data_IF_167818920813
#
_entry.id   IF_167818920813
#
_cell.length_a   1.000
_cell.length_b   1.000
_cell.length_c   1.000
_cell.angle_alpha   90.00
_cell.angle_beta   90.00
_cell.angle_gamma   90.00
#
_symmetry.space_group_name_H-M   'P 1'
#
loop_
_entity.id
_entity.type
_entity.pdbx_description
1 polymer ?
#
# COMPACT_ATOMS: atom_id res chain seq x y z
N UNK A 1 52.15 12.62 16.91
CA UNK A 1 51.47 11.84 15.94
C UNK A 1 50.62 10.25 16.20
N UNK A 2 51.62 9.56 16.83
CA UNK A 2 51.08 8.47 16.85
C UNK A 2 49.76 8.33 17.96
N UNK A 3 49.63 8.74 18.76
CA UNK A 3 48.31 9.00 19.78
C UNK A 3 47.38 9.46 18.76
N UNK A 4 47.29 10.26 17.76
CA UNK A 4 46.65 10.57 16.76
C UNK A 4 46.07 9.50 15.91
N UNK A 5 47.42 8.29 15.55
CA UNK A 5 47.51 7.08 14.78
C UNK A 5 46.64 6.24 15.72
N UNK A 6 46.96 6.07 16.86
CA UNK A 6 46.37 4.98 17.67
C UNK A 6 44.64 5.61 18.06
N UNK A 7 44.51 6.83 18.08
CA UNK A 7 43.13 7.23 18.14
C UNK A 7 42.10 6.57 16.74
N UNK A 8 42.86 6.65 15.63
CA UNK A 8 42.66 6.34 14.04
C UNK A 8 42.29 4.99 14.00
N UNK A 9 42.71 4.22 15.04
CA UNK A 9 41.92 2.49 15.04
C UNK A 9 41.26 2.35 15.62
N UNK A 10 40.95 3.67 16.79
CA UNK A 10 39.69 3.47 18.05
C UNK A 10 40.10 2.84 18.73
N UNK A 11 38.53 2.69 19.91
CA UNK A 11 39.13 1.86 20.99
C UNK A 11 39.67 0.67 20.78
N UNK A 12 40.63 -0.13 22.08
CA UNK A 12 41.00 -1.18 22.20
C UNK A 12 40.00 -1.96 22.51
N UNK A 13 39.38 -3.41 22.11
CA UNK A 13 38.30 -3.95 22.35
C UNK A 13 38.46 -5.33 22.67
N UNK A 14 39.57 -5.30 23.83
CA UNK A 14 40.36 -6.58 24.15
C UNK A 14 39.91 -7.15 25.39
N UNK A 15 38.74 -6.04 25.69
CA UNK A 15 37.40 -6.85 26.83
C UNK A 15 36.27 -7.03 26.25
N UNK A 16 36.01 -8.39 27.18
CA UNK A 16 34.26 -8.20 26.66
C UNK A 16 33.41 -7.30 26.85
N UNK A 17 33.37 -6.44 27.97
CA UNK A 17 32.80 -5.55 28.40
C UNK A 17 32.78 -4.30 27.74
N UNK A 18 34.18 -4.06 26.69
CA UNK A 18 34.64 -2.79 26.02
C UNK A 18 34.18 -3.18 24.47
N UNK A 19 34.00 -4.90 24.13
CA UNK A 19 33.25 -5.40 22.89
C UNK A 19 31.61 -4.82 22.57
N UNK A 20 30.84 -5.43 24.23
CA UNK A 20 29.55 -5.27 24.46
C UNK A 20 29.19 -3.83 24.67
N UNK A 21 29.83 -2.73 25.14
CA UNK A 21 29.53 -1.73 25.46
C UNK A 21 29.41 -0.60 23.55
N UNK A 22 30.69 -1.19 23.26
CA UNK A 22 30.94 -0.54 21.90
C UNK A 22 29.99 -1.54 20.16
N UNK A 23 29.07 -2.64 20.97
CA UNK A 23 28.34 -2.89 20.13
C UNK A 23 26.99 -2.54 20.28
N UNK A 24 26.72 -2.36 21.61
CA UNK A 24 25.41 -1.42 21.94
C UNK A 24 25.37 -0.41 21.72
N UNK A 25 26.15 0.45 21.63
CA UNK A 25 25.96 1.88 20.83
C UNK A 25 26.18 1.88 18.98
N UNK A 26 26.18 1.17 18.70
CA UNK A 26 26.06 1.00 17.20
C UNK A 26 24.66 -0.14 17.27
N UNK A 27 24.69 -0.74 17.93
CA UNK A 27 22.64 -1.46 17.77
C UNK A 27 21.92 -0.40 18.25
N UNK A 28 22.03 0.16 19.09
CA UNK A 28 21.16 1.31 19.73
C UNK A 28 20.92 2.47 19.03
N UNK A 29 22.72 3.08 18.11
CA UNK A 29 22.37 4.01 16.66
C UNK A 29 21.77 3.59 15.62
N UNK A 30 21.62 2.07 15.07
CA UNK A 30 21.06 1.34 13.97
C UNK A 30 19.25 1.41 14.26
N UNK A 31 18.95 1.14 15.47
CA UNK A 31 17.62 1.27 15.59
C UNK A 31 17.16 2.39 15.78
N UNK A 32 17.45 3.43 16.65
CA UNK A 32 17.08 4.79 16.18
C UNK A 32 17.40 5.37 15.55
N UNK A 33 18.07 5.30 14.24
CA UNK A 33 18.35 5.53 12.73
C UNK A 33 17.14 4.95 12.08
N UNK A 34 16.64 3.67 12.19
CA UNK A 34 15.51 3.11 11.53
C UNK A 34 14.21 3.75 12.35
N UNK A 35 14.19 3.92 13.42
CA UNK A 35 12.65 4.65 14.12
C UNK A 35 12.98 5.61 13.49
N UNK A 36 13.51 6.59 13.41
CA UNK A 36 13.70 8.03 12.96
C UNK A 36 12.84 7.87 11.34
N UNK A 37 13.91 6.77 10.57
CA UNK A 37 13.30 6.14 8.92
C UNK A 37 11.76 6.55 8.97
N UNK A 38 11.25 5.33 9.87
CA UNK A 38 9.46 5.18 9.70
C UNK A 38 8.86 5.81 10.34
N UNK A 39 9.55 6.68 11.42
CA UNK A 39 8.48 8.35 12.31
C UNK A 39 8.97 9.03 11.51
N UNK A 40 9.77 9.62 9.84
CA UNK A 40 10.02 10.66 9.75
C UNK A 40 10.23 11.85 9.56
N UNK A 41 11.54 11.49 10.70
CA UNK A 41 12.80 12.09 11.16
C UNK A 41 13.84 12.17 10.79
N UNK A 42 13.99 12.82 9.39
CA UNK A 42 14.69 12.57 8.69
C UNK A 42 16.10 13.56 8.76
N UNK A 43 15.64 14.33 9.51
CA UNK A 43 16.73 15.62 10.27
C UNK A 43 18.08 13.98 11.08
N UNK A 44 17.71 13.22 11.18
CA UNK A 44 18.30 12.39 12.11
C UNK A 44 19.03 11.41 11.25
N UNK A 45 18.69 11.12 10.05
CA UNK A 45 19.37 10.21 9.01
C UNK A 45 20.38 10.62 8.71
N UNK A 46 21.68 9.94 8.53
CA UNK A 46 22.83 10.23 7.84
C UNK A 46 22.48 10.99 6.61
N UNK A 47 23.28 12.15 6.17
CA UNK A 47 23.23 12.68 4.83
C UNK A 47 23.54 11.63 3.42
N UNK A 48 22.97 11.60 2.43
CA UNK A 48 23.03 10.67 1.33
C UNK A 48 24.86 11.23 0.91
N UNK A 49 25.26 10.19 1.36
CA UNK A 49 27.12 9.72 1.14
C UNK A 49 27.56 10.50 -0.14
N UNK A 50 28.22 11.71 -0.51
CA UNK A 50 28.63 12.25 -1.86
C UNK A 50 29.95 11.36 -2.27
N UNK A 51 30.58 10.38 -1.26
CA UNK A 51 31.51 9.49 -1.69
C UNK A 51 31.13 8.56 -2.72
N UNK A 52 30.07 8.01 -3.15
CA UNK A 52 29.45 7.41 -4.10
C UNK A 52 30.01 7.79 -5.79
N UNK A 53 30.27 9.45 -5.53
CA UNK A 53 30.04 10.20 -7.56
C UNK A 53 31.62 9.82 -7.56
N UNK A 54 32.34 8.52 -7.76
CA UNK A 54 33.56 8.72 -8.09
C UNK A 54 33.51 7.23 -9.55
N UNK A 55 32.47 6.73 -9.72
CA UNK A 55 32.08 5.54 -10.70
C UNK A 55 30.94 5.77 -11.53
N UNK A 56 31.18 6.72 -11.89
CA UNK A 56 30.66 6.95 -13.44
C UNK A 56 30.58 5.75 -14.25
N UNK A 57 29.24 4.97 -13.64
CA UNK A 57 28.79 3.80 -15.18
C UNK A 57 27.00 3.49 -14.57
N UNK A 58 26.42 3.47 -13.27
CA UNK A 58 25.54 2.77 -13.04
C UNK A 58 24.03 4.13 -12.21
N UNK A 59 23.56 4.48 -13.15
CA UNK A 59 22.57 5.42 -12.60
C UNK A 59 21.39 4.27 -11.81
N UNK A 60 21.95 3.89 -10.61
CA UNK A 60 21.45 3.29 -9.31
C UNK A 60 21.14 4.68 -8.71
N UNK A 61 19.65 4.90 -8.69
CA UNK A 61 19.12 6.27 -7.38
C UNK A 61 19.58 6.11 -6.54
N UNK A 62 19.79 6.78 -6.25
CA UNK A 62 20.60 6.81 -4.46
C UNK A 62 19.17 6.32 -3.57
N UNK A 63 19.49 5.39 -2.74
CA UNK A 63 18.96 5.15 -1.76
C UNK A 63 18.15 5.43 -0.89
N UNK A 64 16.58 6.05 -0.88
CA UNK A 64 16.31 6.94 -0.48
C UNK A 64 15.60 6.90 1.04
N UNK A 65 16.71 6.82 1.64
CA UNK A 65 16.74 6.73 3.34
C UNK A 65 15.07 7.36 3.70
N UNK A 66 14.09 7.67 3.21
CA UNK A 66 12.71 8.48 4.07
C UNK A 66 12.17 7.56 3.67
N UNK A 67 12.03 6.58 4.18
CA UNK A 67 10.87 5.28 4.23
C UNK A 67 9.42 5.98 4.52
N UNK A 68 9.27 6.16 5.31
CA UNK A 68 7.89 6.55 5.73
C UNK A 68 7.09 7.71 4.38
N UNK A 69 7.82 8.31 3.89
CA UNK A 69 7.81 9.20 2.79
C UNK A 69 7.50 8.34 1.27
N UNK A 70 8.52 7.39 1.02
CA UNK A 70 8.11 6.06 0.06
C UNK A 70 7.16 5.09 0.53
N UNK A 71 6.92 5.10 1.46
CA UNK A 71 5.54 3.83 1.96
C UNK A 71 4.39 4.93 1.62
N UNK A 72 4.26 6.01 1.69
CA UNK A 72 2.93 7.02 1.56
C UNK A 72 2.60 7.18 0.19
N UNK A 73 3.60 7.23 -0.64
CA UNK A 73 3.27 7.22 -2.06
C UNK A 73 2.77 6.22 -2.78
N UNK A 74 3.16 4.84 -2.16
CA UNK A 74 2.63 3.59 -2.07
C UNK A 74 1.77 3.41 -1.75
N UNK A 75 1.36 3.98 -0.97
CA UNK A 75 0.00 4.07 0.29
C UNK A 75 -1.50 4.48 -0.55
N UNK A 76 -0.96 5.25 -1.72
CA UNK A 76 -1.87 6.12 -2.24
C UNK A 76 -1.84 5.94 -3.34
N UNK A 77 -0.96 5.00 -3.65
CA UNK A 77 -1.37 4.15 -5.16
C UNK A 77 -2.38 2.89 -4.74
N UNK A 78 -1.88 2.04 -3.84
CA UNK A 78 -3.01 1.07 -3.09
C UNK A 78 -4.41 1.68 -2.85
N UNK A 79 -4.58 2.99 -2.41
CA UNK A 79 -5.75 3.85 -2.18
C UNK A 79 -6.68 4.01 -3.50
N UNK A 80 -5.99 4.63 -4.62
CA UNK A 80 -6.48 4.45 -5.76
C UNK A 80 -6.96 2.75 -6.36
N UNK A 81 -5.86 1.86 -6.49
CA UNK A 81 -6.34 0.89 -7.05
C UNK A 81 -7.08 0.03 -6.38
N UNK A 82 -7.93 0.07 -4.75
CA UNK A 82 -9.21 -0.61 -4.27
C UNK A 82 -10.32 0.44 -4.45
N UNK A 83 -9.87 2.30 -4.66
CA UNK A 83 -10.99 2.75 -4.81
C UNK A 83 -11.55 2.51 -6.62
N UNK A 84 -10.84 2.23 -7.31
CA UNK A 84 -11.12 1.53 -8.98
C UNK A 84 -11.71 0.11 -8.91
N UNK A 85 -11.34 -0.30 -7.76
CA UNK A 85 -12.29 -2.11 -7.65
C UNK A 85 -13.85 -1.50 -7.72
N UNK A 86 -14.45 -0.04 -6.42
CA UNK A 86 -15.91 0.01 -6.44
C UNK A 86 -16.52 0.37 -8.07
N UNK A 87 -16.11 0.43 -8.97
CA UNK A 87 -16.44 0.98 -10.10
C UNK A 87 -16.55 -0.70 -11.11
N UNK A 88 -16.68 -1.61 -10.70
CA UNK A 88 -17.22 -3.00 -11.58
C UNK A 88 -17.70 -3.86 -10.23
N UNK A 89 -18.84 -3.54 -10.22
CA UNK A 89 -19.91 -4.18 -8.72
C UNK A 89 -19.71 -5.70 -9.08
N UNK A 90 -20.30 -6.06 -10.61
CA UNK A 90 -20.00 -7.86 -11.18
C UNK A 90 -19.11 -7.62 -12.16
N UNK A 91 -18.38 -9.27 -11.95
CA UNK A 91 -17.17 -9.80 -12.97
C UNK A 91 -18.13 -9.28 -14.43
N UNK A 92 -18.14 -7.99 -14.82
CA UNK A 92 -18.57 -7.76 -16.24
C UNK A 92 -17.27 -8.15 -17.13
N UNK A 93 -17.68 -8.56 -18.15
CA UNK A 93 -17.02 -8.40 -19.74
C UNK A 93 -15.97 -7.00 -19.79
N UNK A 94 -14.60 -7.09 -19.85
CA UNK A 94 -14.15 -5.83 -20.16
C UNK A 94 -14.98 -5.20 -21.40
N UNK A 95 -14.86 -3.74 -21.57
CA UNK A 95 -14.84 -3.30 -23.17
C UNK A 95 -14.14 -4.10 -24.45
N UNK A 96 -13.10 -4.66 -24.26
CA UNK A 96 -12.22 -5.56 -24.81
C UNK A 96 -12.89 -6.87 -25.26
N UNK A 97 -13.75 -7.27 -24.21
CA UNK A 97 -14.27 -8.61 -24.21
C UNK A 97 -15.69 -8.84 -25.29
N UNK A 98 -16.43 -7.67 -25.08
CA UNK A 98 -17.64 -7.40 -25.55
C UNK A 98 -17.80 -8.26 -27.08
N UNK A 99 -18.75 -8.41 -26.88
CA UNK A 99 -19.69 -9.79 -28.47
C UNK A 99 -20.61 -9.25 -28.84
N UNK A 100 -21.46 -9.08 -30.43
CA UNK A 100 -22.03 -9.32 -30.99
C UNK A 100 -23.47 -10.02 -30.14
N UNK A 101 -24.85 -9.06 -30.01
CA UNK A 101 -25.72 -9.23 -29.13
C UNK A 101 -25.63 -9.07 -27.43
N UNK A 102 -24.72 -8.37 -26.77
CA UNK A 102 -24.82 -7.87 -25.85
C UNK A 102 -24.92 -6.58 -25.65
N UNK A 103 -25.34 -6.52 -24.37
CA UNK A 103 -26.54 -5.17 -24.12
C UNK A 103 -25.67 -3.73 -23.32
N UNK A 104 -25.50 -2.99 -23.80
CA UNK A 104 -24.85 -1.76 -23.84
C UNK A 104 -26.01 -0.27 -24.15
N UNK A 105 -24.86 0.68 -22.89
CA UNK A 105 -25.45 1.95 -23.11
C UNK A 105 -24.62 3.02 -23.99
N UNK A 106 -25.20 3.79 -24.64
CA UNK A 106 -24.68 4.35 -25.88
C UNK A 106 -24.74 6.15 -25.78
N UNK A 107 -23.71 7.00 -25.92
CA UNK A 107 -24.02 7.85 -25.71
C UNK A 107 -24.47 8.79 -26.70
N UNK A 108 -25.08 9.74 -26.67
CA UNK A 108 -25.89 10.17 -27.88
C UNK A 108 -26.65 11.21 -27.53
N UNK A 109 -26.12 12.51 -27.96
CA UNK A 109 -26.23 14.09 -27.11
C UNK A 109 -26.03 14.31 -26.20
N UNK A 110 -25.26 13.56 -25.37
CA UNK A 110 -24.56 13.73 -23.80
C UNK A 110 -25.38 12.87 -23.40
N UNK A 111 -26.27 11.71 -23.34
CA UNK A 111 -27.36 11.54 -23.24
C UNK A 111 -27.20 9.61 -23.08
N UNK A 112 -27.11 8.58 -22.36
CA UNK A 112 -26.70 6.99 -22.40
C UNK A 112 -28.17 7.02 -22.74
N UNK A 113 -27.99 5.92 -23.73
CA UNK A 113 -29.49 5.24 -24.31
C UNK A 113 -29.18 3.26 -24.69
N UNK A 114 -30.02 2.80 -24.14
CA UNK A 114 -30.04 1.35 -24.25
C UNK A 114 -30.15 0.81 -25.36
N UNK A 115 -29.06 -0.13 -25.68
CA UNK A 115 -28.81 -0.72 -27.02
C UNK A 115 -28.77 -2.16 -26.99
N UNK A 116 -27.74 -2.86 -27.89
CA UNK A 116 -27.36 -3.92 -28.37
C UNK A 116 -26.16 -3.44 -29.69
N UNK A 117 -25.50 -4.28 -29.20
CA UNK A 117 -24.39 -4.86 -29.91
C UNK A 117 -24.58 -5.60 -31.18
N UNK A 118 -24.30 -4.63 -32.52
CA UNK A 118 -24.69 -5.53 -33.95
C UNK A 118 -22.82 -5.61 -34.46
N UNK A 119 -22.21 -4.91 -34.37
CA UNK A 119 -20.69 -5.41 -34.61
C UNK A 119 -19.85 -4.84 -33.72
N UNK A 120 -18.69 -5.69 -34.09
CA UNK A 120 -17.17 -5.41 -32.56
C UNK A 120 -16.39 -5.36 -33.67
N UNK A 121 -15.36 -4.09 -33.42
CA UNK A 121 -14.33 -4.14 -33.91
C UNK A 121 -13.11 -3.80 -32.85
N UNK A 122 -12.35 -4.69 -32.22
CA UNK A 122 -11.39 -3.87 -30.97
C UNK A 122 -12.34 -3.51 -29.77
N UNK A 123 -12.07 -2.71 -29.40
CA UNK A 123 -13.42 -1.76 -28.51
C UNK A 123 -13.76 -1.15 -29.27
N UNK A 124 -14.35 -0.74 -30.27
CA UNK A 124 -15.83 0.10 -31.07
C UNK A 124 -16.33 -0.93 -31.77
N UNK A 125 -18.09 -0.60 -31.68
CA UNK A 125 -18.74 -0.81 -31.22
C UNK A 125 -19.72 -0.37 -32.42
N UNK A 126 -20.58 -1.22 -33.37
CA UNK A 126 -21.76 -0.60 -33.75
C UNK A 126 -23.42 -0.98 -33.06
N UNK A 127 -23.95 -0.26 -33.02
CA UNK A 127 -25.54 0.07 -32.08
C UNK A 127 -26.27 -0.19 -32.90
N UNK A 128 -26.84 -1.68 -32.60
CA UNK A 128 -27.95 -2.13 -33.55
C UNK A 128 -29.41 -0.68 -33.72
N UNK A 129 -30.17 -0.28 -32.42
CA UNK A 129 -31.07 0.30 -32.17
C UNK A 129 -30.88 1.65 -32.39
N UNK A 130 -29.50 2.79 -32.32
CA UNK A 130 -28.94 3.88 -32.20
C UNK A 130 -28.29 4.45 -33.85
N UNK A 131 -27.69 3.50 -34.44
CA UNK A 131 -26.83 4.17 -35.37
C UNK A 131 -25.93 2.79 -35.99
N UNK A 132 -26.26 2.88 -37.25
CA UNK A 132 -25.33 2.09 -38.38
C UNK A 132 -23.56 2.44 -38.39
N UNK A 133 -23.15 3.35 -37.43
CA UNK A 133 -22.27 4.42 -36.83
C UNK A 133 -21.18 3.75 -35.99
N UNK A 134 -19.67 3.63 -36.25
CA UNK A 134 -18.94 3.03 -35.41
C UNK A 134 -19.17 3.63 -34.42
N UNK A 135 -19.08 3.45 -32.71
CA UNK A 135 -18.72 4.09 -31.79
C UNK A 135 -17.46 3.77 -31.16
N UNK A 136 -16.86 4.83 -30.95
CA UNK A 136 -15.55 4.45 -29.87
C UNK A 136 -15.49 4.01 -28.88
N UNK A 137 -14.45 3.42 -28.18
CA UNK A 137 -14.85 2.90 -26.11
C UNK A 137 -15.32 3.70 -25.65
N UNK A 138 -15.31 5.15 -25.61
CA UNK A 138 -15.40 6.31 -24.68
C UNK A 138 -17.02 6.59 -24.85
N UNK A 139 -17.50 6.47 -25.82
CA UNK A 139 -18.87 6.66 -26.07
C UNK A 139 -19.98 5.65 -26.03
N UNK A 140 -19.21 4.55 -25.40
CA UNK A 140 -20.46 3.36 -24.92
C UNK A 140 -19.96 2.76 -23.90
N UNK A 141 -20.49 1.71 -23.19
CA UNK A 141 -20.16 1.50 -21.98
C UNK A 141 -21.52 -0.14 -21.80
N UNK A 142 -20.64 -1.28 -21.10
CA UNK A 142 -22.02 -2.56 -21.12
C UNK A 142 -22.44 -1.90 -20.05
N UNK A 143 -24.01 -2.73 -20.18
CA UNK A 143 -25.29 -2.81 -19.46
C UNK A 143 -25.05 -3.56 -18.99
N UNK A 144 -24.67 -3.49 -16.98
CA UNK A 144 -24.59 -4.46 -15.98
C UNK A 144 -26.24 -5.26 -15.93
N UNK A 145 -27.02 -4.11 -16.37
CA UNK A 145 -28.21 -5.00 -15.29
C UNK A 145 -28.64 -6.12 -15.93
N UNK A 146 -28.67 -6.88 -17.37
CA UNK A 146 -28.89 -7.97 -17.44
C UNK A 146 -28.04 -8.79 -16.66
N UNK A 147 -26.71 -8.98 -16.85
CA UNK A 147 -25.98 -9.60 -15.74
C UNK A 147 -26.64 -9.76 -14.63
N UNK A 148 -26.48 -8.60 -13.97
CA UNK A 148 -27.03 -8.20 -12.21
C UNK A 148 -28.46 -8.90 -12.41
N UNK A 149 -29.38 -9.29 -13.07
CA UNK A 149 -30.50 -9.62 -12.93
C UNK A 149 -29.95 -11.51 -13.03
N UNK A 150 -29.68 -11.95 -13.86
CA UNK A 150 -29.60 -13.19 -14.38
C UNK A 150 -28.82 -13.99 -13.05
N UNK A 151 -27.55 -13.14 -12.82
CA UNK A 151 -26.71 -13.02 -10.81
C UNK A 151 -27.76 -13.71 -9.96
N UNK A 152 -28.92 -12.48 -9.89
CA UNK A 152 -29.91 -12.11 -8.83
C UNK A 152 -30.79 -13.81 -8.66
N UNK A 153 -31.03 -13.76 -10.14
CA UNK A 153 -32.26 -14.89 -10.92
C UNK A 153 -31.95 -16.19 -9.83
N UNK A 154 -30.32 -16.43 -10.48
CA UNK A 154 -29.90 -17.75 -10.13
C UNK A 154 -29.72 -18.04 -8.50
N UNK A 155 -29.32 -16.70 -7.70
CA UNK A 155 -28.83 -16.72 -6.56
C UNK A 155 -29.73 -16.43 -5.57
N UNK A 156 -30.93 -15.95 -5.58
CA UNK A 156 -32.18 -15.80 -4.90
C UNK A 156 -32.27 -17.06 -4.42
N UNK A 157 -32.81 -17.49 -3.14
CA UNK A 157 -33.86 -18.11 -2.60
C UNK A 157 -35.52 -17.89 -2.60
N UNK A 158 -36.11 -18.38 -1.89
CA UNK A 158 -37.51 -18.19 -1.72
C UNK A 158 -38.02 -17.04 -0.41
N UNK A 159 -36.92 -15.65 -1.05
CA UNK A 159 -37.03 -14.55 -0.13
C UNK A 159 -38.39 -14.06 -1.21
N UNK A 160 -38.87 -13.06 -0.49
CA UNK A 160 -39.88 -11.96 -1.40
C UNK A 160 -39.48 -10.87 -2.13
N UNK A 161 -39.69 -11.08 -3.99
CA UNK A 161 -39.05 -10.19 -4.48
C UNK A 161 -38.77 -8.54 -4.24
N UNK A 162 -39.93 -7.88 -3.54
CA UNK A 162 -40.10 -6.27 -2.25
C UNK A 162 -38.63 -6.35 -1.65
N UNK A 163 -37.94 -6.76 -1.22
CA UNK A 163 -36.60 -7.27 -0.65
C UNK A 163 -35.34 -7.75 -1.11
N UNK A 164 -34.62 -6.77 -1.61
CA UNK A 164 -33.49 -7.10 -1.93
C UNK A 164 -32.78 -8.40 -1.13
N UNK A 165 -31.98 -9.62 -1.69
CA UNK A 165 -31.80 -10.36 -1.30
C UNK A 165 -30.49 -10.02 -0.75
N UNK A 166 -30.36 -9.94 0.81
CA UNK A 166 -28.86 -10.36 1.31
C UNK A 166 -28.09 -11.27 1.44
N UNK A 167 -28.23 -12.62 0.82
CA UNK A 167 -27.11 -13.64 0.24
C UNK A 167 -26.79 -13.01 -0.65
N UNK A 168 -27.48 -12.68 -1.85
CA UNK A 168 -27.00 -12.04 -3.45
C UNK A 168 -26.42 -10.61 -3.02
N UNK A 169 -26.77 -10.22 -1.93
CA UNK A 169 -26.00 -8.82 -1.93
C UNK A 169 -24.54 -9.23 -1.00
N UNK A 170 -24.30 -10.49 -0.49
CA UNK A 170 -23.51 -10.61 0.44
C UNK A 170 -22.00 -11.45 -0.92
N UNK A 171 -22.69 -11.90 -1.36
CA UNK A 171 -22.24 -13.07 -2.77
C UNK A 171 -21.69 -11.87 -4.44
N UNK A 172 -22.06 -11.02 -4.26
CA UNK A 172 -21.59 -9.45 -5.02
C UNK A 172 -20.44 -9.26 -4.46
N UNK A 173 -20.85 -8.69 -3.12
CA UNK A 173 -19.65 -7.88 -2.08
C UNK A 173 -18.53 -8.79 -2.43
N UNK A 174 -18.61 -10.11 -2.12
CA UNK A 174 -17.47 -10.65 -2.07
C UNK A 174 -16.54 -10.93 -3.53
N UNK A 175 -17.33 -10.53 -4.42
CA UNK A 175 -16.70 -10.54 -5.72
C UNK A 175 -15.82 -9.43 -5.99
N UNK A 176 -16.44 -7.81 -5.12
CA UNK A 176 -15.84 -6.79 -5.01
C UNK A 176 -14.67 -6.89 -4.24
N UNK A 177 -14.89 -7.66 -2.73
CA UNK A 177 -13.52 -7.53 -2.35
C UNK A 177 -12.27 -8.84 -2.69
N UNK A 178 -12.53 -9.37 -3.16
CA UNK A 178 -11.35 -10.40 -4.26
C UNK A 178 -10.47 -9.61 -5.20
N UNK A 179 -11.20 -8.39 -5.87
CA UNK A 179 -10.32 -7.69 -6.41
C UNK A 179 -9.65 -6.89 -5.42
N UNK A 180 -9.58 -6.70 -4.04
CA UNK A 180 -8.93 -6.43 -3.38
C UNK A 180 -7.43 -6.83 -2.92
N UNK A 181 -7.31 -8.30 -3.13
CA UNK A 181 -6.04 -9.74 -2.89
C UNK A 181 -4.94 -8.92 -3.39
N UNK A 182 -4.79 -8.50 -4.88
CA UNK A 182 -3.75 -8.46 -5.52
C UNK A 182 -3.18 -6.99 -5.08
N UNK A 183 -3.73 -5.60 -5.04
CA UNK A 183 -3.24 -4.49 -4.60
C UNK A 183 -2.71 -4.92 -3.20
N UNK A 184 -3.11 -5.63 -2.32
CA UNK A 184 -3.01 -5.84 -0.75
C UNK A 184 -1.90 -6.50 -0.69
N UNK A 185 -1.72 -6.97 -1.34
CA UNK A 185 -0.35 -8.11 -1.26
C UNK A 185 0.87 -7.60 -2.08
N UNK A 186 0.30 -6.80 -2.77
CA UNK A 186 1.33 -5.52 -4.02
C UNK A 186 2.25 -4.79 -2.52
N UNK A 187 1.05 -4.24 -1.80
CA UNK A 187 1.78 -2.71 -0.81
C UNK A 187 2.01 -3.87 0.21
N UNK A 188 1.84 -4.76 0.62
CA UNK A 188 2.99 -6.10 1.75
C UNK A 188 3.94 -6.34 1.43
N UNK A 189 4.57 -6.39 0.18
CA UNK A 189 5.62 -6.41 -0.58
C UNK A 189 6.03 -4.98 -0.58
N UNK A 190 5.31 -4.02 -1.12
CA UNK A 190 6.54 -2.94 -0.96
C UNK A 190 6.55 -2.32 0.85
N UNK A 191 6.20 -2.74 1.61
CA UNK A 191 6.26 -2.23 3.27
C UNK A 191 8.17 -3.71 3.20
N UNK A 192 7.91 -4.49 2.99
CA UNK A 192 9.27 -5.45 2.76
C UNK A 192 10.47 -4.71 2.32
N UNK A 193 10.02 -4.50 0.65
CA UNK A 193 10.88 -4.05 0.35
C UNK A 193 11.83 -2.86 0.43
N UNK A 194 10.94 -1.58 0.68
CA UNK A 194 11.48 -0.60 1.48
C UNK A 194 12.33 -0.52 2.60
N UNK A 195 11.65 -1.25 3.06
CA UNK A 195 12.09 -1.21 5.27
C UNK A 195 13.26 -2.04 4.80
N UNK A 196 13.93 -3.25 4.05
CA UNK A 196 14.88 -3.62 4.04
C UNK A 196 15.74 -2.86 2.97
N UNK A 197 15.89 -2.19 2.03
CA UNK A 197 16.87 -0.98 1.18
C UNK A 197 17.15 -0.08 2.51
N UNK A 198 16.07 0.37 3.35
CA UNK A 198 16.19 1.27 4.42
C UNK A 198 17.19 1.05 5.78
N UNK A 199 17.26 -0.21 5.76
CA UNK A 199 17.63 -0.98 6.77
C UNK A 199 19.26 -1.55 6.30
N UNK A 200 18.86 -1.71 5.46
CA UNK A 200 20.98 -2.10 4.46
C UNK A 200 21.70 -0.75 4.52
N UNK A 201 20.93 0.49 4.47
CA UNK A 201 21.29 1.87 3.86
C UNK A 201 21.79 2.24 5.44
N UNK A 202 20.76 2.14 6.12
CA UNK A 202 21.10 2.45 8.07
C UNK A 202 22.35 1.85 8.40
N UNK A 203 22.40 0.45 7.76
CA UNK A 203 23.54 -0.51 8.78
C UNK A 203 25.00 -0.42 8.04
N UNK A 204 25.17 0.37 6.37
CA UNK A 204 25.89 0.74 5.68
C UNK A 204 26.80 1.62 6.29
N UNK A 205 25.81 3.07 7.11
CA UNK A 205 25.89 4.39 7.42
C UNK A 205 26.72 4.02 9.06
N UNK A 206 26.77 2.75 9.48
CA UNK A 206 27.14 3.15 11.17
C UNK A 206 28.36 2.94 11.15
N UNK A 207 28.84 2.99 10.24
CA UNK A 207 30.77 2.93 10.31
C UNK A 207 31.82 1.70 11.44
N UNK A 208 30.62 0.75 11.04
CA UNK A 208 31.10 -0.80 12.18
C UNK A 208 31.54 -1.26 11.29
N UNK A 209 32.51 -2.25 12.19
CA UNK A 209 33.19 -3.10 11.20
C UNK A 209 32.53 -4.04 10.37
N UNK A 210 33.51 -4.35 9.27
CA UNK A 210 32.59 -5.43 8.21
C UNK A 210 31.47 -6.19 8.25
N UNK A 211 32.39 -7.01 9.21
CA UNK A 211 31.52 -8.22 9.72
C UNK A 211 30.11 -8.34 10.46
N UNK A 212 30.36 -6.70 11.74
CA UNK A 212 29.14 -6.29 12.07
C UNK A 212 27.65 -5.73 11.29
N UNK A 213 28.44 -5.15 10.34
CA UNK A 213 27.42 -4.37 9.23
C UNK A 213 26.45 -5.37 8.60
N UNK A 214 27.54 -6.75 7.95
CA UNK A 214 26.82 -7.87 7.71
C UNK A 214 25.76 -8.94 8.44
N UNK A 215 26.35 -8.71 9.75
CA UNK A 215 25.41 -9.55 11.14
C UNK A 215 23.91 -8.80 10.94
N UNK A 216 24.42 -7.07 11.07
CA UNK A 216 23.12 -6.36 11.06
C UNK A 216 22.13 -6.91 10.01
N UNK A 217 22.91 -6.91 8.80
CA UNK A 217 22.04 -6.85 7.76
C UNK A 217 21.23 -8.51 7.48
N UNK A 218 22.13 -9.25 7.77
CA UNK A 218 21.11 -10.83 7.90
C UNK A 218 20.61 -10.75 8.62
N UNK A 219 20.58 -10.33 10.00
CA UNK A 219 19.98 -10.44 11.05
C UNK A 219 18.45 -10.47 10.91
N UNK A 220 18.86 -8.79 10.24
CA UNK A 220 17.24 -7.75 10.01
C UNK A 220 16.75 -8.14 8.39
N UNK A 221 17.41 -8.97 8.05
CA UNK A 221 16.62 -9.77 6.65
C UNK A 221 15.52 -10.74 7.18
N UNK A 222 16.42 -11.79 7.86
CA UNK A 222 15.95 -12.57 8.60
C UNK A 222 14.67 -12.56 9.59
N UNK A 223 14.84 -11.46 10.28
CA UNK A 223 13.72 -10.90 11.18
C UNK A 223 12.45 -10.35 10.44
N UNK A 224 12.61 -9.89 9.15
CA UNK A 224 11.94 -9.24 8.32
C UNK A 224 11.04 -9.89 7.59
N UNK A 225 11.51 -11.12 6.60
CA UNK A 225 11.19 -12.18 6.58
C UNK A 225 10.12 -12.85 7.63
N UNK A 226 10.31 -13.06 9.09
CA UNK A 226 9.40 -13.76 9.81
C UNK A 226 8.42 -12.69 9.67
N UNK A 227 8.25 -11.00 10.11
CA UNK A 227 7.43 -10.37 10.39
C UNK A 227 6.44 -10.33 9.21
N UNK A 228 6.95 -10.16 7.94
CA UNK A 228 6.27 -9.79 6.97
C UNK A 228 5.64 -11.11 6.51
N UNK A 229 6.02 -12.28 6.58
CA UNK A 229 5.23 -13.88 6.59
C UNK A 229 3.79 -13.41 7.83
N UNK A 230 4.03 -13.43 8.93
CA UNK A 230 3.05 -13.21 9.75
C UNK A 230 2.16 -11.99 9.45
N UNK A 231 2.72 -10.94 8.78
CA UNK A 231 1.89 -9.91 8.57
C UNK A 231 0.71 -9.73 7.70
N UNK A 232 1.87 -11.03 6.61
CA UNK A 232 0.70 -11.61 5.28
C UNK A 232 -0.24 -12.25 5.89
N UNK A 233 0.02 -13.67 6.52
CA UNK A 233 -1.37 -14.28 7.42
C UNK A 233 -2.61 -13.28 8.02
N UNK A 234 -2.50 -12.23 8.86
CA UNK A 234 -3.13 -11.19 9.52
C UNK A 234 -4.03 -10.40 8.73
N UNK A 235 -2.88 -9.68 7.42
CA UNK A 235 -3.60 -9.17 6.07
C UNK A 235 -4.93 -10.10 5.66
N UNK A 236 -4.26 -11.36 5.20
CA UNK A 236 -5.17 -12.13 4.76
C UNK A 236 -6.68 -12.81 5.81
N UNK A 237 -6.36 -12.49 6.87
CA UNK A 237 -7.48 -12.73 7.91
C UNK A 237 -8.19 -11.37 7.92
N UNK A 238 -7.60 -9.62 8.09
CA UNK A 238 -8.44 -8.93 7.55
C UNK A 238 -9.49 -8.87 6.35
N UNK A 239 -8.54 -9.27 5.45
CA UNK A 239 -9.52 -9.66 3.82
C UNK A 239 -10.79 -10.34 3.72
N UNK A 240 -10.66 -11.59 4.90
CA UNK A 240 -11.62 -12.31 4.83
C UNK A 240 -12.55 -12.19 5.90
N UNK A 241 -12.38 -11.46 6.48
CA UNK A 241 -13.51 -10.77 7.86
C UNK A 241 -13.93 -9.47 6.77
N UNK A 242 -13.60 -8.85 5.78
CA UNK A 242 -14.55 -8.25 4.84
C UNK A 242 -15.18 -8.44 4.26
N UNK A 243 -14.86 -10.28 3.57
CA UNK A 243 -16.54 -10.85 2.63
C UNK A 243 -17.75 -10.99 3.16
N UNK A 244 -17.56 -10.31 4.66
CA UNK A 244 -18.81 -10.45 5.61
C UNK A 244 -19.51 -9.04 5.68
N UNK A 245 -20.36 -8.46 4.60
CA UNK A 245 -21.09 -7.29 5.23
C UNK A 245 -21.50 -7.01 6.20
N UNK A 246 -21.27 -6.20 7.12
CA UNK A 246 -21.59 -5.90 8.14
C UNK A 246 -20.90 -3.97 8.36
N UNK A 247 -21.72 -3.20 8.95
CA UNK A 247 -21.36 -2.00 9.70
C UNK A 247 -23.07 -1.97 10.40
N UNK A 248 -22.04 -0.65 11.02
CA UNK A 248 -22.98 0.17 12.04
C UNK A 248 -22.70 1.65 11.90
N UNK A 249 -21.95 1.56 10.70
CA UNK A 249 -22.23 3.10 10.31
C UNK A 249 -23.61 4.19 9.81
N UNK A 250 -23.87 4.82 10.30
CA UNK A 250 -25.22 5.28 9.87
C UNK A 250 -24.98 6.39 8.89
N UNK A 251 -23.58 6.58 7.81
CA UNK A 251 -23.19 7.13 6.85
C UNK A 251 -23.83 6.03 5.94
N UNK A 252 -23.72 4.86 6.06
CA UNK A 252 -25.16 4.22 4.96
C UNK A 252 -25.84 4.65 4.35
N UNK A 253 -27.10 5.29 5.49
CA UNK A 253 -28.33 5.36 6.00
C UNK A 253 -28.39 6.59 4.41
N UNK A 254 -27.44 7.64 4.83
CA UNK A 254 -26.80 8.67 4.21
C UNK A 254 -26.33 8.49 2.44
N UNK A 255 -25.93 7.64 2.35
CA UNK A 255 -25.26 7.69 1.10
C UNK A 255 -25.98 6.36 0.21
N UNK A 256 -27.18 5.58 1.14
CA UNK A 256 -27.95 5.13 0.13
C UNK A 256 -29.15 6.09 -0.09
N UNK A 257 -29.51 6.95 0.30
CA UNK A 257 -30.70 7.69 -0.07
C UNK A 257 -29.77 8.99 -0.87
N UNK A 258 -28.58 9.34 -0.80
CA UNK A 258 -28.36 10.51 -1.55
C UNK A 258 -28.21 9.62 -3.38
N UNK A 259 -27.61 8.53 -2.98
CA UNK A 259 -27.64 7.58 -4.39
C UNK A 259 -29.59 7.62 -4.69
N UNK A 260 -30.32 7.14 -4.28
CA UNK A 260 -31.49 7.00 -4.92
C UNK A 260 -32.52 8.43 -5.34
N UNK A 261 -31.87 9.86 -4.13
CA UNK A 261 -32.28 10.95 -4.76
C UNK A 261 -31.29 11.51 -6.35
N UNK A 262 -30.24 10.83 -6.20
CA UNK A 262 -29.46 11.24 -7.85
C UNK A 262 -30.08 10.79 -8.91
N UNK A 263 -30.12 9.52 -8.66
CA UNK A 263 -30.97 8.54 -10.02
C UNK A 263 -32.72 9.30 -10.55
N UNK A 264 -33.03 9.89 -9.29
CA UNK A 264 -34.51 10.19 -9.44
C UNK A 264 -34.48 11.77 -10.30
N UNK A 265 -33.20 12.50 -9.68
CA UNK A 265 -32.82 13.69 -10.55
C UNK A 265 -32.22 13.30 -11.47
N UNK A 266 -31.83 12.34 -12.24
CA UNK A 266 -31.25 12.14 -13.24
C UNK A 266 -32.16 11.87 -14.33
N UNK A 267 -33.62 11.07 -13.82
CA UNK A 267 -34.59 10.98 -14.69
C UNK A 267 -35.44 12.38 -15.00
N UNK A 268 -35.82 13.15 -13.75
CA UNK A 268 -36.06 14.13 -14.21
C UNK A 268 -35.08 15.41 -14.94
N UNK A 269 -34.07 15.10 -14.70
CA UNK A 269 -33.23 16.15 -15.72
C UNK A 269 -33.05 15.66 -17.82
N UNK A 270 -33.77 14.50 -17.53
CA UNK A 270 -33.68 13.61 -18.82
C UNK A 270 -35.18 14.15 -19.37
N UNK A 271 -36.38 14.00 -19.03
CA UNK A 271 -37.46 14.26 -19.11
C UNK A 271 -38.04 15.01 -19.28
N UNK A 272 -37.68 15.62 -18.35
CA UNK A 272 -38.23 17.52 -18.38
C UNK A 272 -37.49 18.59 -19.00
N UNK A 273 -37.99 19.22 -20.22
CA UNK A 273 -37.44 20.25 -21.39
C UNK A 273 -37.82 21.56 -20.67
N UNK A 274 -36.87 22.86 -20.57
CA UNK A 274 -37.32 23.75 -20.48
C UNK A 274 -37.71 24.46 -21.78
N UNK A 275 -38.71 25.54 -22.02
CA UNK A 275 -38.91 26.28 -23.00
C UNK A 275 -38.05 27.37 -23.17
N UNK A 276 -38.55 28.07 -24.34
CA UNK A 276 -37.54 29.32 -24.69
C UNK A 276 -37.46 30.60 -23.62
N UNK A 277 -38.24 30.45 -22.79
CA UNK A 277 -38.19 31.19 -21.28
C UNK A 277 -37.83 30.59 -20.15
N UNK A 278 -37.51 29.28 -20.14
CA UNK A 278 -36.78 28.80 -19.11
C UNK A 278 -37.64 28.42 -18.27
N UNK A 279 -39.09 28.09 -18.40
CA UNK A 279 -40.12 27.20 -17.84
C UNK A 279 -40.21 25.91 -18.07
N UNK A 280 -41.27 25.29 -17.06
CA UNK A 280 -41.16 23.69 -17.44
C UNK A 280 -42.76 23.18 -16.76
N UNK A 281 -42.87 22.28 -17.70
CA UNK A 281 -44.18 21.90 -17.62
C UNK A 281 -44.29 21.34 -16.10
N UNK A 282 -45.10 21.64 -15.23
CA UNK A 282 -45.45 20.83 -13.88
C UNK A 282 -45.71 19.40 -14.01
N UNK A 283 -46.76 19.01 -14.73
CA UNK A 283 -47.20 17.90 -15.31
C UNK A 283 -45.68 16.57 -15.88
N UNK A 284 -44.93 16.98 -17.15
CA UNK A 284 -44.16 16.49 -17.16
C UNK A 284 -42.55 16.43 -16.08
N UNK A 285 -42.78 17.17 -15.48
CA UNK A 285 -41.78 16.67 -13.93
C UNK A 285 -42.62 15.94 -13.34
N UNK A 286 -43.92 15.96 -12.81
CA UNK A 286 -44.47 14.92 -12.04
C UNK A 286 -44.62 13.60 -12.82
N UNK A 287 -44.98 13.59 -13.90
CA UNK A 287 -44.58 12.32 -14.73
C UNK A 287 -43.25 11.47 -14.67
N UNK A 288 -41.85 12.54 -14.73
CA UNK A 288 -40.91 12.21 -14.84
C UNK A 288 -40.69 11.39 -13.69
N UNK A 289 -41.11 12.39 -12.46
CA UNK A 289 -40.77 11.84 -10.57
C UNK A 289 -41.60 10.34 -10.40
N UNK A 290 -42.81 10.40 -11.11
CA UNK A 290 -43.76 9.35 -10.98
C UNK A 290 -42.56 7.75 -11.43
N UNK A 291 -42.52 8.15 -12.93
CA UNK A 291 -41.48 7.01 -13.77
C UNK A 291 -40.39 6.36 -12.84
N UNK A 292 -39.56 7.38 -12.31
CA UNK A 292 -38.76 7.46 -11.66
C UNK A 292 -38.72 6.61 -10.09
N UNK A 293 -39.99 6.88 -9.77
CA UNK A 293 -39.87 6.26 -8.09
C UNK A 293 -41.07 4.98 -8.28
N UNK A 294 -42.07 4.69 -9.45
CA UNK A 294 -42.71 3.63 -9.75
C UNK A 294 -42.47 3.27 -11.01
N UNK A 295 -41.52 2.81 -11.36
CA UNK A 295 -41.00 1.90 -11.81
C UNK A 295 -41.00 0.70 -11.65
N UNK A 296 -41.33 -0.82 -11.98
CA UNK A 296 -41.19 -1.96 -11.62
C UNK A 296 -40.14 -3.00 -12.47
N UNK A 297 -39.86 -2.30 -13.76
CA UNK A 297 -38.82 -3.04 -14.35
C UNK A 297 -37.28 -2.88 -13.73
N UNK A 298 -36.99 -4.29 -13.73
CA UNK A 298 -35.89 -4.06 -13.13
C UNK A 298 -36.00 -3.66 -11.52
N UNK A 299 -36.71 -3.09 -10.57
CA UNK A 299 -36.45 -2.48 -9.55
C UNK A 299 -35.64 -3.41 -8.61
N UNK A 300 -35.56 -4.58 -8.78
CA UNK A 300 -34.76 -5.45 -7.38
C UNK A 300 -33.02 -4.98 -7.97
N UNK A 301 -32.52 -4.82 -9.27
CA UNK A 301 -31.37 -5.05 -9.50
C UNK A 301 -30.91 -3.57 -9.49
N UNK A 302 -31.97 -2.21 -9.63
CA UNK A 302 -31.78 -1.16 -9.44
C UNK A 302 -31.42 -1.01 -7.50
N UNK A 303 -32.42 -1.42 -6.87
CA UNK A 303 -32.59 -1.30 -5.40
C UNK A 303 -30.54 -2.02 -5.36
N UNK A 304 -30.58 -3.10 -5.52
CA UNK A 304 -29.39 -3.52 -5.19
C UNK A 304 -27.98 -3.23 -5.62
N UNK A 305 -28.12 -2.65 -6.52
CA UNK A 305 -26.96 -1.58 -7.31
C UNK A 305 -27.01 -0.45 -6.57
N UNK A 306 -27.92 0.22 -6.49
CA UNK A 306 -27.96 1.15 -5.19
C UNK A 306 -27.43 0.94 -4.09
N UNK A 307 -27.86 0.04 -3.25
CA UNK A 307 -27.31 -0.94 -1.84
C UNK A 307 -25.51 -0.63 -1.86
N UNK A 308 -25.31 -1.70 -3.28
CA UNK A 308 -24.21 -2.15 -2.83
C UNK A 308 -23.23 -0.59 -3.50
N UNK A 309 -23.46 0.00 -4.15
CA UNK A 309 -22.84 1.24 -4.21
C UNK A 309 -22.65 1.66 -2.97
N UNK A 310 -23.41 1.93 -2.26
CA UNK A 310 -24.09 2.79 -0.89
C UNK A 310 -22.72 2.10 0.16
N UNK A 311 -23.02 0.98 0.13
CA UNK A 311 -21.86 -0.11 0.87
C UNK A 311 -20.42 0.34 0.46
N UNK A 312 -20.11 -0.16 -0.83
CA UNK A 312 -18.81 0.22 -1.06
C UNK A 312 -18.58 1.47 -0.89
N UNK A 313 -19.09 2.95 -0.96
CA UNK A 313 -18.88 3.98 -0.62
C UNK A 313 -18.11 3.83 0.93
N UNK A 314 -18.66 3.03 2.17
CA UNK A 314 -18.19 3.24 3.55
C UNK A 314 -16.81 2.04 3.42
N UNK A 315 -17.34 1.20 2.87
CA UNK A 315 -16.17 -0.34 3.16
C UNK A 315 -14.76 -0.04 2.29
N UNK A 316 -14.52 0.95 1.36
CA UNK A 316 -13.83 0.94 0.16
C UNK A 316 -12.60 1.91 1.26
N UNK A 317 -13.26 3.02 1.65
CA UNK A 317 -12.51 3.95 2.27
C UNK A 317 -11.83 3.23 3.71
N UNK A 318 -12.64 2.85 4.68
CA UNK A 318 -12.35 1.91 5.73
C UNK A 318 -11.12 0.87 5.76
N UNK A 319 -11.23 0.46 4.57
CA UNK A 319 -10.00 -1.15 4.06
C UNK A 319 -8.99 -0.33 3.49
N UNK A 320 -9.18 0.62 2.73
CA UNK A 320 -8.16 1.40 2.32
C UNK A 320 -7.41 2.44 3.35
N UNK A 321 -7.91 2.83 4.67
CA UNK A 321 -7.27 3.39 5.23
C UNK A 321 -6.86 2.33 6.49
N UNK A 322 -7.21 0.93 6.61
CA UNK A 322 -7.31 0.21 7.91
C UNK A 322 -6.10 -0.49 7.47
N UNK A 323 -5.50 -0.82 6.15
CA UNK A 323 -4.55 -1.89 6.11
C UNK A 323 -3.11 -0.96 6.27
N UNK A 324 -2.95 0.24 5.71
CA UNK A 324 -2.09 1.03 6.16
C UNK A 324 -1.50 1.07 7.60
N UNK A 325 -2.50 0.96 8.10
CA UNK A 325 -2.45 1.60 9.69
C UNK A 325 -1.71 -0.06 10.38
N UNK A 326 -2.86 -1.12 9.65
CA UNK A 326 -1.95 -2.13 10.48
C UNK A 326 -0.95 -2.58 9.68
N UNK A 327 -0.22 -2.87 8.81
CA UNK A 327 1.23 -2.66 8.52
C UNK A 327 2.16 -2.39 8.76
N UNK A 328 2.01 -0.80 9.60
CA UNK A 328 2.70 -0.08 10.49
C UNK A 328 2.99 -0.81 11.41
N UNK A 329 2.00 -1.28 12.09
CA UNK A 329 2.01 -2.13 13.21
C UNK A 329 2.39 -3.28 13.29
N UNK A 330 1.96 -3.95 12.35
CA UNK A 330 2.51 -5.46 12.52
C UNK A 330 3.77 -5.73 11.33
N UNK A 331 4.77 -4.76 10.75
CA UNK A 331 5.63 -5.20 10.38
C UNK A 331 6.78 -4.05 10.56
N UNK A 332 6.58 -2.68 10.95
CA UNK A 332 7.23 -1.53 11.20
C UNK A 332 7.62 -1.86 12.63
N UNK A 333 6.91 -1.45 13.63
CA UNK A 333 6.93 -1.60 14.78
C UNK A 333 7.30 -3.11 15.26
N UNK A 334 6.83 -4.54 14.66
CA UNK A 334 7.43 -5.63 14.99
C UNK A 334 8.97 -5.80 14.68
N UNK A 335 9.24 -5.02 13.27
CA UNK A 335 10.39 -5.40 12.66
C UNK A 335 11.38 -4.85 13.90
N UNK A 336 11.21 -3.53 14.58
CA UNK A 336 12.13 -2.85 15.86
C UNK A 336 11.73 -3.78 16.80
N UNK A 337 10.67 -4.08 17.22
CA UNK A 337 10.87 -4.29 18.77
C UNK A 337 11.64 -5.79 18.46
N UNK A 338 11.57 -6.90 17.47
CA UNK A 338 12.21 -7.84 17.15
C UNK A 338 13.88 -7.58 17.24
N UNK A 339 14.22 -7.24 16.43
CA UNK A 339 15.57 -6.61 16.01
C UNK A 339 16.20 -5.93 17.61
N UNK A 340 15.58 -5.07 18.37
CA UNK A 340 16.10 -4.69 19.34
C UNK A 340 16.63 -6.18 20.28
N UNK A 341 15.17 -6.80 20.33
CA UNK A 341 15.15 -8.21 20.86
C UNK A 341 16.73 -9.07 20.63
N UNK A 342 16.77 -9.15 19.42
CA UNK A 342 17.53 -10.01 18.66
C UNK A 342 19.32 -9.45 18.92
N UNK A 343 19.04 -8.11 18.97
CA UNK A 343 20.47 -7.52 18.53
C UNK A 343 20.83 -7.41 20.57
N UNK A 344 20.22 -7.20 21.26
CA UNK A 344 20.66 -7.26 22.90
C UNK A 344 20.70 -8.87 23.28
N UNK A 345 20.37 -10.18 22.66
CA UNK A 345 20.26 -10.95 23.44
C UNK A 345 21.73 -12.13 22.52
N UNK A 346 22.46 -11.05 22.52
CA UNK A 346 23.87 -11.39 21.49
C UNK A 346 24.52 -12.29 22.87
N UNK A 347 24.93 -13.25 23.29
CA UNK A 347 25.88 -13.79 23.78
C UNK A 347 27.72 -13.28 23.71
N UNK A 348 27.99 -13.30 24.78
CA UNK A 348 29.48 -12.84 24.76
C UNK A 348 30.47 -13.57 24.08
N UNK A 349 30.21 -14.85 23.55
CA UNK A 349 31.02 -15.52 22.78
C UNK A 349 30.71 -15.08 21.64
N UNK A 350 29.61 -14.82 20.79
CA UNK A 350 29.32 -14.41 19.58
C UNK A 350 29.86 -13.10 19.49
N UNK A 351 29.80 -12.29 20.32
CA UNK A 351 30.04 -10.76 20.34
C UNK A 351 32.00 -10.85 20.02
N UNK A 352 32.42 -11.54 20.92
CA UNK A 352 33.64 -11.76 20.53
C UNK A 352 34.33 -12.53 19.32
N UNK A 353 33.75 -13.21 18.82
CA UNK A 353 33.84 -13.93 17.03
C UNK A 353 33.34 -12.34 16.33
N UNK A 354 32.38 -11.71 17.02
CA UNK A 354 31.70 -10.66 15.62
C UNK A 354 33.04 -9.15 15.75
N UNK A 355 33.42 -9.34 16.77
CA UNK A 355 34.31 -8.10 17.08
C UNK A 355 35.97 -8.39 17.00
N UNK A 356 36.59 -9.59 16.79
CA UNK A 356 37.75 -9.82 16.50
C UNK A 356 37.77 -8.49 15.11
N UNK A 357 39.25 -7.69 15.43
CA UNK A 357 40.07 -7.16 14.49
C UNK A 357 40.73 -7.94 13.70
N UNK A 358 41.15 -7.27 12.40
CA UNK A 358 41.64 -8.14 12.00
C UNK A 358 43.50 -7.88 12.42
N UNK A 359 44.18 -9.19 11.69
CA UNK A 359 45.65 -9.15 12.26
C UNK A 359 46.39 -7.82 12.11
N UNK A 360 46.47 -7.77 11.16
CA UNK A 360 47.09 -6.48 10.36
C UNK A 360 46.57 -5.06 11.70
N UNK A 361 45.30 -5.02 11.30
CA UNK A 361 44.32 -3.68 12.63
C UNK A 361 45.18 -4.12 14.24
N UNK A 362 45.41 -5.49 14.69
CA UNK A 362 46.01 -5.58 16.10
C UNK A 362 47.48 -5.56 16.08
N UNK A 363 48.14 -6.10 14.89
CA UNK A 363 49.78 -5.31 14.54
C UNK A 363 49.94 -4.38 14.43
N UNK A 364 49.12 -3.13 14.17
CA UNK A 364 49.66 -2.01 13.40
C UNK A 364 49.50 -1.03 14.91
N UNK A 365 48.24 -2.01 15.69
CA UNK A 365 47.86 -1.04 17.46
C UNK A 365 49.22 -1.37 17.99
N UNK A 366 49.33 -2.36 18.41
CA UNK A 366 50.44 -3.31 18.94
C UNK A 366 51.93 -2.48 18.61
N UNK A 367 52.59 -2.39 17.38
CA UNK A 367 53.38 -1.12 17.02
C UNK A 367 53.31 0.30 17.37
N UNK A 368 51.86 1.05 17.41
CA UNK A 368 51.95 2.11 17.90
C UNK A 368 52.03 2.12 19.44
N UNK A 369 51.19 1.41 19.94
CA UNK A 369 51.76 1.37 21.43
C UNK A 369 53.08 1.28 21.80
N UNK A 370 53.78 0.56 21.63
CA UNK A 370 55.07 0.19 21.15
C UNK A 370 56.27 1.15 21.30
N UNK A 371 55.65 2.27 20.37
CA UNK A 371 56.56 3.50 20.17
C UNK A 371 56.05 4.47 20.88
N UNK A 372 54.28 4.48 21.44
CA UNK A 372 54.27 5.81 22.51
C UNK A 372 54.95 4.94 23.52
N UNK A 373 55.41 3.54 24.04
CA UNK A 373 55.83 3.66 25.47
C UNK A 373 57.30 3.79 25.15
N UNK A 374 57.96 3.75 23.87
CA UNK A 374 59.40 4.25 23.99
C UNK A 374 59.40 5.13 24.16
N UNK A 375 58.58 6.22 23.31
CA UNK A 375 58.54 7.90 23.53
C UNK A 375 58.36 8.17 24.84
N UNK A 376 57.64 8.00 25.73
CA UNK A 376 57.45 7.88 27.00
C UNK A 376 58.35 7.46 28.03
N UNK A 377 58.64 6.52 28.13
CA UNK A 377 60.38 6.08 28.58
C UNK A 377 61.37 7.43 28.26
N UNK A 378 61.40 7.80 27.36
CA UNK A 378 62.85 9.27 26.35
C UNK A 378 62.31 10.13 26.80
N UNK A 379 60.89 10.65 26.91
CA UNK A 379 60.71 12.08 27.86
C UNK A 379 60.87 11.78 29.33
N UNK A 380 60.71 10.62 30.16
CA UNK A 380 60.85 10.45 31.55
C UNK A 380 62.61 10.63 31.50
N UNK A 381 63.56 9.96 30.75
CA UNK A 381 64.39 9.96 30.80
C UNK A 381 65.43 11.53 30.29
N UNK A 382 64.77 12.11 29.39
CA UNK A 382 65.34 13.72 29.55
C UNK A 382 64.88 14.31 31.07
N UNK A 383 64.00 14.28 31.05
CA UNK A 383 63.09 14.89 32.40
C UNK A 383 63.90 14.39 33.77
N UNK A 384 65.02 13.34 33.63
CA UNK A 384 65.53 12.83 34.95
C UNK A 384 67.23 13.39 34.49
N UNK A 385 67.49 13.95 33.49
CA UNK A 385 68.94 14.31 32.98
C UNK A 385 69.05 16.25 33.21
N UNK A 386 67.79 16.54 33.31
CA UNK A 386 67.55 18.18 33.40
C UNK A 386 67.47 18.52 34.74
#
# INVERSE_FOLDING_TARGET
ETQKELLRLGTPLESQGAQRQQFGKWAEQYLRLMEAAMGGQYELLPPPNKRRRLSDEEKTSEPNARLRAALRVEEEVFRKAITKAKRQIVNTKTQEEVEVGDAVQVKIGGRWHDGHVEQVNGSDIVCKEHSSTWRAKEYWRLDERPMMKEFIQANRGDELAIFPSYQVFCNLFRQCVDKWDPPTRELVRVFHDQTKLVSDYVADELNAATRVVQFIKATAAKVLDEVVENASQEVTTLQRAECRPYTQDERLFTELDKQRLRDVQAQVKAAVHTDANGRVALREVMDAVASGVLTTKDREVAEMQVALRAYLDVAVPRFADAIPMRLNDLILRTFTAEMTSELNSLTDEKLTRLMQDSEQKMTERQQLKEELACLASAEKEIELVC
#
